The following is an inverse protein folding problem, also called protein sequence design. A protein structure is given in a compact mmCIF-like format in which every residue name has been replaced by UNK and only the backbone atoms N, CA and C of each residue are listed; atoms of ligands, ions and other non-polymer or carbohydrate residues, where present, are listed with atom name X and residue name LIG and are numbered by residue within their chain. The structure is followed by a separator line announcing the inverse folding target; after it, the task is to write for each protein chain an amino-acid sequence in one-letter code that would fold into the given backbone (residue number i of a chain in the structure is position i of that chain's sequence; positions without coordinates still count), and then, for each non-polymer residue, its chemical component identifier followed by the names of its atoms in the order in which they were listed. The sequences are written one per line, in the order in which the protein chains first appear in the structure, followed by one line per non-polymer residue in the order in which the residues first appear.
data_IF_456102246252
#
_entry.id   IF_456102246252
#
_cell.length_a   1.000
_cell.length_b   1.000
_cell.length_c   1.000
_cell.angle_alpha   90.00
_cell.angle_beta   90.00
_cell.angle_gamma   90.00
#
_symmetry.space_group_name_H-M   'P 1'
#
loop_
_entity.id
_entity.type
_entity.pdbx_description
1 polymer ?
#
# COMPACT_ATOMS: atom_id res chain seq x y z
N UNK A 1 -6.38 -4.05 2.06
CA UNK A 1 -6.86 -4.08 0.88
C UNK A 1 -7.56 -3.02 0.10
N UNK A 2 -7.93 -2.71 -0.86
CA UNK A 2 -8.46 -1.48 -1.56
C UNK A 2 -9.76 -1.33 -1.05
N UNK A 3 -10.00 -0.29 -0.24
CA UNK A 3 -11.32 -0.02 0.12
C UNK A 3 -12.31 0.77 -1.28
N UNK A 4 -13.27 0.21 -2.05
CA UNK A 4 -13.83 0.68 -3.11
C UNK A 4 -15.20 1.91 -2.24
N UNK A 5 -14.88 1.81 -1.48
CA UNK A 5 -16.16 2.87 -0.76
C UNK A 5 -15.44 4.23 0.12
N UNK A 6 -13.86 4.72 -0.19
CA UNK A 6 -13.69 4.96 0.02
C UNK A 6 -13.73 6.58 -0.91
N UNK A 7 -13.62 7.60 -0.55
CA UNK A 7 -14.43 9.00 -1.46
C UNK A 7 -12.99 9.30 -2.35
N UNK A 8 -12.73 9.72 -3.49
CA UNK A 8 -11.79 10.59 -3.69
C UNK A 8 -11.53 11.60 -2.90
N UNK A 9 -10.18 12.06 -3.64
CA UNK A 9 -9.47 12.79 -2.88
C UNK A 9 -10.32 14.22 -3.22
N UNK A 10 -10.82 15.59 -2.29
CA UNK A 10 -9.97 15.06 -0.69
C UNK A 10 -10.89 13.70 0.30
N UNK A 11 -10.04 12.98 0.93
CA UNK A 11 -10.78 11.72 1.95
C UNK A 11 -11.17 12.31 3.00
N UNK A 12 -11.76 11.32 3.75
CA UNK A 12 -12.18 11.09 5.36
C UNK A 12 -10.79 11.79 5.92
N UNK A 13 -11.10 12.30 7.46
CA UNK A 13 -9.74 13.16 7.67
C UNK A 13 -9.44 11.15 8.72
N UNK A 14 -7.90 11.12 8.65
CA UNK A 14 -7.45 9.95 9.03
C UNK A 14 -8.18 9.46 10.28
N UNK A 15 -7.95 10.38 11.45
CA UNK A 15 -7.78 9.52 12.59
C UNK A 15 -9.15 9.72 12.85
N UNK A 16 -10.20 10.59 12.31
CA UNK A 16 -11.40 10.45 12.65
C UNK A 16 -12.19 9.03 11.68
N UNK A 17 -11.51 8.74 10.62
CA UNK A 17 -11.77 7.52 9.66
C UNK A 17 -11.29 6.66 10.70
N UNK A 18 -10.14 5.89 11.56
CA UNK A 18 -10.02 5.07 11.76
C UNK A 18 -10.52 5.20 13.18
N UNK A 19 -10.84 6.21 14.09
CA UNK A 19 -11.82 5.76 15.45
C UNK A 19 -12.91 5.68 15.33
N UNK A 20 -13.90 5.71 14.32
CA UNK A 20 -15.31 5.40 13.81
C UNK A 20 -14.91 3.94 13.50
N UNK A 21 -13.78 3.01 12.70
CA UNK A 21 -13.51 1.53 12.49
C UNK A 21 -13.40 0.82 13.73
N UNK A 22 -12.41 1.46 14.88
CA UNK A 22 -11.67 0.92 16.14
C UNK A 22 -12.61 0.97 17.25
N UNK A 23 -12.76 2.44 16.97
CA UNK A 23 -13.85 2.77 18.28
C UNK A 23 -13.29 4.10 19.17
N UNK A 24 -13.48 4.88 19.58
CA UNK A 24 -13.26 6.31 19.88
C UNK A 24 -12.34 6.30 21.10
N UNK A 25 -12.10 5.29 22.08
CA UNK A 25 -11.44 4.54 23.02
C UNK A 25 -10.48 4.20 22.71
N UNK A 26 -10.16 3.35 21.60
CA UNK A 26 -8.92 2.65 21.16
C UNK A 26 -8.18 2.67 20.70
N UNK A 27 -8.27 4.09 19.75
CA UNK A 27 -7.72 4.78 18.43
C UNK A 27 -6.43 5.34 19.29
N UNK A 28 -6.20 6.08 20.38
CA UNK A 28 -4.82 6.40 20.82
C UNK A 28 -3.88 5.72 21.28
N UNK A 29 -4.96 4.64 21.58
CA UNK A 29 -3.71 3.45 22.22
C UNK A 29 -3.21 2.20 21.07
N UNK A 30 -3.98 2.44 20.08
CA UNK A 30 -3.66 1.80 18.78
C UNK A 30 -2.61 2.51 17.73
N UNK A 31 -2.64 3.95 17.92
CA UNK A 31 -1.44 5.07 17.22
C UNK A 31 -0.27 4.84 18.18
N UNK A 32 -0.56 5.21 19.15
CA UNK A 32 0.88 5.18 19.81
C UNK A 32 1.68 3.55 20.26
N UNK A 33 1.21 2.44 19.74
CA UNK A 33 1.59 1.22 19.66
C UNK A 33 2.11 1.54 18.56
N UNK A 34 1.78 1.56 17.32
CA UNK A 34 1.76 1.86 15.98
C UNK A 34 3.37 2.54 15.62
N UNK A 35 3.24 4.08 16.04
CA UNK A 35 4.42 5.24 16.07
C UNK A 35 5.49 3.81 17.04
N UNK A 36 5.08 3.69 18.23
CA UNK A 36 6.39 2.79 18.14
C UNK A 36 7.09 1.50 17.65
N UNK A 37 6.20 1.16 16.78
CA UNK A 37 6.75 0.27 15.94
C UNK A 37 7.48 0.89 14.79
N UNK A 38 6.48 1.41 14.11
CA UNK A 38 7.45 2.44 13.15
C UNK A 38 8.97 3.24 13.55
N UNK A 39 8.94 3.56 14.61
CA UNK A 39 9.90 3.85 15.16
C UNK A 39 11.12 3.10 15.42
N UNK A 40 10.80 1.91 15.64
CA UNK A 40 11.74 0.57 16.21
C UNK A 40 12.08 0.29 14.63
N UNK A 41 11.28 0.62 13.45
CA UNK A 41 11.84 -0.13 12.29
C UNK A 41 12.27 1.36 11.23
N UNK A 42 12.40 2.37 11.94
CA UNK A 42 13.11 3.37 11.50
C UNK A 42 12.30 4.42 10.40
N UNK A 43 10.41 3.82 10.76
CA UNK A 43 9.64 4.53 10.31
C UNK A 43 8.67 5.60 10.81
N UNK A 44 8.37 7.15 10.56
CA UNK A 44 8.00 8.11 11.36
C UNK A 44 6.25 7.95 11.38
N UNK A 45 5.53 6.81 11.55
CA UNK A 45 4.43 6.90 11.23
C UNK A 45 3.28 8.31 11.70
N UNK A 46 2.71 8.94 10.73
CA UNK A 46 2.01 9.97 10.93
C UNK A 46 0.21 10.01 10.71
N UNK A 47 -0.46 9.78 11.99
CA UNK A 47 -1.87 10.17 11.64
C UNK A 47 -2.55 11.16 10.86
N UNK A 48 -1.86 12.28 10.96
CA UNK A 48 -2.56 13.25 10.19
C UNK A 48 -3.17 12.81 8.75
N UNK A 49 -3.67 13.83 8.07
CA UNK A 49 -4.46 14.01 6.77
C UNK A 49 -4.98 13.11 6.79
N UNK A 50 -5.84 12.46 5.38
CA UNK A 50 -6.72 11.91 4.50
C UNK A 50 -6.57 10.47 3.89
N UNK A 51 -7.56 9.66 4.53
CA UNK A 51 -7.74 8.47 3.82
C UNK A 51 -9.14 8.59 2.38
N UNK A 52 -8.13 8.39 1.34
CA UNK A 52 -9.35 8.40 0.11
C UNK A 52 -9.14 6.79 -0.59
N UNK A 53 -9.61 6.88 -1.48
CA UNK A 53 -9.38 5.93 -2.68
C UNK A 53 -7.83 5.59 -3.22
N UNK A 54 -7.59 4.84 -3.42
CA UNK A 54 -5.81 4.25 -3.55
C UNK A 54 -6.11 3.87 -5.01
N UNK A 55 -7.30 3.57 -5.68
CA UNK A 55 -7.29 2.88 -6.63
C UNK A 55 -6.47 3.48 -8.14
N UNK A 56 -5.90 4.83 -7.83
CA UNK A 56 -5.22 5.45 -9.04
C UNK A 56 -3.56 5.29 -8.55
N UNK A 57 -3.41 5.21 -7.37
CA UNK A 57 -2.05 5.20 -6.95
C UNK A 57 -1.67 3.41 -7.06
N UNK A 58 -2.61 2.75 -6.85
CA UNK A 58 -2.43 1.24 -7.76
C UNK A 58 -2.08 1.08 -9.09
N UNK A 59 -3.03 1.94 -9.83
CA UNK A 59 -2.89 1.68 -11.45
C UNK A 59 -1.72 2.27 -11.75
N UNK A 60 -1.25 3.45 -11.22
CA UNK A 60 0.28 4.00 -11.58
C UNK A 60 1.43 3.01 -11.05
N UNK A 61 1.12 2.36 -9.84
CA UNK A 61 1.97 1.44 -9.97
C UNK A 61 2.18 0.25 -10.73
N UNK A 62 1.09 -0.37 -11.40
CA UNK A 62 1.22 -1.39 -12.59
C UNK A 62 2.09 -0.67 -13.73
N UNK A 63 1.53 0.92 -14.16
CA UNK A 63 2.21 1.25 -15.09
C UNK A 63 3.48 1.39 -15.00
N UNK A 64 3.99 1.83 -14.25
CA UNK A 64 5.60 2.33 -13.77
C UNK A 64 6.06 0.92 -13.84
N UNK A 65 5.59 -0.21 -13.47
CA UNK A 65 6.40 -1.89 -13.34
C UNK A 65 6.09 -1.78 -14.94
N UNK A 66 5.18 -1.10 -15.60
CA UNK A 66 5.28 -2.05 -17.43
C UNK A 66 6.18 -0.88 -18.18
N UNK A 67 6.43 0.15 -17.57
CA UNK A 67 7.92 1.17 -18.21
C UNK A 67 9.12 0.24 -17.65
N UNK A 68 8.94 0.56 -17.18
CA UNK A 68 10.41 0.19 -15.46
C UNK A 68 11.14 -0.57 -15.08
N UNK A 69 10.02 -1.85 -15.10
CA UNK A 69 10.37 -3.08 -14.41
C UNK A 69 10.02 -2.87 -12.80
N UNK A 70 10.52 -3.94 -12.23
CA UNK A 70 10.33 -3.86 -10.64
C UNK A 70 11.11 -3.19 -9.84
N UNK A 71 12.43 -2.63 -10.51
CA UNK A 71 13.29 -1.40 -9.71
C UNK A 71 12.27 -0.45 -10.23
N UNK A 72 11.69 0.36 -10.95
CA UNK A 72 11.13 1.57 -11.23
C UNK A 72 9.50 1.24 -10.40
N UNK A 73 8.75 -0.04 -10.07
CA UNK A 73 7.55 -0.10 -9.44
C UNK A 73 8.13 0.15 -7.92
N UNK A 74 9.28 -0.33 -7.22
CA UNK A 74 9.93 -0.01 -5.52
C UNK A 74 9.57 0.99 -5.49
N UNK A 75 10.27 2.12 -6.45
CA UNK A 75 10.47 3.05 -5.95
C UNK A 75 9.78 3.86 -5.90
N UNK A 76 8.70 3.92 -6.95
CA UNK A 76 7.00 4.76 -6.74
C UNK A 76 6.15 4.00 -5.84
N UNK A 77 6.44 3.19 -5.30
CA UNK A 77 5.92 2.31 -3.81
C UNK A 77 6.25 2.65 -2.80
N UNK A 78 7.64 3.03 -2.57
CA UNK A 78 8.17 3.49 -1.54
C UNK A 78 8.12 5.29 -1.41
N UNK A 79 8.14 5.63 -2.91
CA UNK A 79 7.46 7.31 -2.82
C UNK A 79 5.85 7.70 -2.25
N UNK A 80 5.12 6.78 -2.55
CA UNK A 80 3.59 6.28 -2.00
C UNK A 80 4.02 6.37 -0.77
N UNK A 81 4.59 5.09 -0.06
CA UNK A 81 4.51 4.83 1.64
C UNK A 81 4.97 6.25 2.29
N UNK A 82 5.94 6.92 1.53
CA UNK A 82 6.43 8.07 2.46
C UNK A 82 5.48 9.03 2.35
N UNK A 83 4.93 9.29 1.06
CA UNK A 83 3.93 10.42 1.09
C UNK A 83 2.76 10.29 2.17
N UNK A 84 1.92 8.73 2.02
CA UNK A 84 1.03 8.87 3.13
C UNK A 84 1.65 8.45 4.61
N UNK A 85 2.38 7.61 4.60
CA UNK A 85 2.70 7.00 5.38
C UNK A 85 3.17 8.10 6.57
N UNK A 86 4.51 8.96 6.70
CA UNK A 86 5.47 9.66 7.27
C UNK A 86 4.70 11.18 6.69
N UNK A 87 4.44 11.69 6.02
CA UNK A 87 4.19 13.24 5.42
C UNK A 87 2.59 13.54 5.52
N UNK A 88 1.41 12.83 6.04
CA UNK A 88 0.43 13.16 5.67
C UNK A 88 -0.36 13.31 4.35
N UNK A 89 0.58 12.97 3.02
CA UNK A 89 0.10 13.24 1.81
C UNK A 89 -1.15 11.99 1.68
N UNK A 90 -1.82 13.24 1.02
CA UNK A 90 -2.92 12.03 0.27
C UNK A 90 -3.02 11.36 -1.11
N UNK A 91 -2.84 10.26 -1.04
CA UNK A 91 -1.99 9.47 -2.44
C UNK A 91 -3.36 9.01 -2.72
N UNK A 92 -4.50 9.50 -2.88
CA UNK A 92 -5.67 9.81 -3.44
C UNK A 92 -5.71 10.76 -4.23
N UNK A 93 -4.82 11.65 -4.06
CA UNK A 93 -5.26 13.00 -5.23
C UNK A 93 -3.93 13.30 -6.35
N UNK A 94 -4.57 13.35 -7.53
CA UNK A 94 -3.80 13.35 -8.75
C UNK A 94 -2.60 13.85 -8.58
N UNK A 95 -2.92 15.45 -8.12
CA UNK A 95 -1.19 16.11 -8.70
C UNK A 95 -0.46 15.61 -7.38
N UNK A 96 -0.33 15.03 -6.06
CA UNK A 96 0.30 14.63 -5.12
C UNK A 96 1.07 13.29 -5.85
N UNK A 97 -0.14 12.29 -6.85
CA UNK A 97 0.81 11.31 -7.12
C UNK A 97 1.58 12.07 -8.58
N UNK A 98 1.28 12.63 -9.51
CA UNK A 98 1.37 13.07 -10.35
C UNK A 98 3.21 13.99 -9.73
N UNK A 99 3.04 14.31 -8.73
CA UNK A 99 4.66 14.83 -8.24
C UNK A 99 5.31 14.21 -7.32
N UNK A 100 4.54 13.01 -6.73
CA UNK A 100 5.93 11.60 -6.57
C UNK A 100 6.66 10.77 -7.77
N UNK A 101 5.64 10.08 -8.45
CA UNK A 101 6.09 9.61 -9.50
C UNK A 101 7.06 10.29 -10.10
N UNK A 102 6.91 11.56 -10.41
CA UNK A 102 7.65 12.79 -11.37
C UNK A 102 9.22 13.01 -10.60
N UNK A 103 9.17 12.88 -9.40
CA UNK A 103 10.12 12.54 -8.35
C UNK A 103 11.13 11.42 -8.56
N UNK A 104 10.73 10.24 -9.03
CA UNK A 104 11.19 9.19 -9.36
C UNK A 104 12.40 8.96 -10.37
N UNK A 105 11.48 10.21 -11.73
CA UNK A 105 12.26 10.16 -13.16
C UNK A 105 11.45 9.14 -13.42
N UNK A 106 10.47 8.32 -13.36
CA UNK A 106 9.97 7.56 -14.05
C UNK A 106 9.00 8.00 -15.29
N UNK A 107 8.19 8.98 -15.29
CA UNK A 107 7.26 9.55 -16.11
C UNK A 107 7.00 10.80 -15.42
N UNK A 108 6.90 11.56 -16.71
CA UNK A 108 6.71 13.54 -16.06
C UNK A 108 5.19 13.25 -15.57
N UNK A 109 5.44 14.76 -14.89
CA UNK A 109 3.91 14.93 -13.95
C UNK A 109 2.63 14.71 -15.21
N UNK A 110 3.09 15.55 -16.54
CA UNK A 110 2.09 15.41 -17.16
C UNK A 110 1.75 13.96 -18.04
N UNK A 111 2.72 12.98 -18.48
CA UNK A 111 2.29 11.78 -18.81
C UNK A 111 1.32 11.25 -17.26
N UNK A 112 1.74 11.16 -16.10
CA UNK A 112 1.09 10.53 -14.96
C UNK A 112 -0.59 11.15 -15.13
N UNK A 113 -0.69 12.89 -15.26
CA UNK A 113 -1.86 13.60 -15.68
C UNK A 113 -3.05 13.08 -16.73
N UNK A 114 -1.74 12.76 -17.91
CA UNK A 114 -2.60 12.12 -19.21
C UNK A 114 -2.75 10.60 -18.91
N UNK A 115 -2.27 9.72 -17.91
CA UNK A 115 -2.83 8.46 -17.80
C UNK A 115 -3.83 8.44 -16.31
N UNK A 116 -3.51 8.96 -15.59
CA UNK A 116 -4.68 9.05 -14.69
C UNK A 116 -6.07 9.57 -15.49
N UNK A 117 -6.47 9.97 -16.69
CA UNK A 117 -7.42 10.74 -17.08
C UNK A 117 -7.81 9.47 -18.07
N UNK A 118 -6.60 8.10 -17.87
CA UNK A 118 -7.49 6.75 -19.05
C UNK A 118 -8.37 6.41 -17.92
N UNK A 119 -8.43 5.17 -18.54
CA UNK A 119 -8.69 3.75 -17.69
C UNK A 119 -7.60 2.75 -17.51
N UNK A 120 -6.69 2.67 -18.61
CA UNK A 120 -5.57 2.08 -18.48
C UNK A 120 -5.23 1.16 -17.18
N UNK A 121 -4.79 0.06 -17.11
CA UNK A 121 -4.87 -0.49 -15.51
C UNK A 121 -5.79 -1.12 -14.69
N UNK A 122 -7.10 -0.02 -15.10
CA UNK A 122 -8.50 0.32 -13.81
C UNK A 122 -9.17 -1.72 -13.94
N UNK A 123 -9.34 -2.11 -15.05
CA UNK A 123 -9.65 -3.79 -15.03
C UNK A 123 -8.54 -4.92 -14.46
N UNK A 124 -7.34 -4.57 -14.43
CA UNK A 124 -6.46 -5.44 -14.07
C UNK A 124 -6.12 -5.25 -12.39
N UNK A 125 -6.34 -4.23 -11.79
CA UNK A 125 -6.18 -3.99 -10.66
C UNK A 125 -7.83 -4.41 -9.87
N UNK A 126 -9.14 -4.11 -10.42
CA UNK A 126 -10.43 -4.22 -9.54
C UNK A 126 -10.16 -5.83 -9.80
N UNK A 127 -9.65 -6.56 -11.40
CA UNK A 127 -9.60 -7.81 -11.02
C UNK A 127 -8.46 -8.49 -10.23
N UNK A 128 -7.63 -8.06 -9.79
CA UNK A 128 -6.41 -8.36 -9.19
C UNK A 128 -6.80 -8.59 -7.57
N UNK A 129 -7.75 -7.79 -6.82
CA UNK A 129 -8.82 -7.82 -6.00
C UNK A 129 -9.73 -8.43 -5.61
N UNK A 130 -10.35 -8.97 -6.62
CA UNK A 130 -11.32 -9.56 -6.77
C UNK A 130 -10.42 -11.23 -6.70
N UNK A 131 -9.60 -11.37 -7.42
CA UNK A 131 -8.86 -12.77 -7.20
C UNK A 131 -8.23 -12.82 -5.72
N UNK A 132 -7.72 -11.64 -5.43
CA UNK A 132 -7.02 -11.67 -3.68
C UNK A 132 -8.69 -12.39 -2.71
N UNK A 133 -9.65 -11.28 -2.51
CA UNK A 133 -10.56 -11.76 -2.06
C UNK A 133 -10.79 -13.60 -2.25
N UNK A 134 -11.49 -13.55 -3.17
CA UNK A 134 -11.82 -14.95 -3.60
C UNK A 134 -10.87 -16.53 -3.29
N UNK A 135 -9.36 -15.78 -2.85
CA UNK A 135 -8.72 -17.08 -2.69
C UNK A 135 -8.45 -16.34 -0.87
N UNK A 136 -9.21 -16.29 -0.10
CA UNK A 136 -9.29 -15.53 0.64
C UNK A 136 -8.86 -14.60 1.96
N UNK A 137 -8.11 -13.56 1.43
CA UNK A 137 -7.27 -12.66 1.81
C UNK A 137 -8.33 -11.61 2.49
N UNK A 138 -7.98 -11.29 3.19
CA UNK A 138 -9.07 -10.25 3.79
C UNK A 138 -8.19 -9.14 4.56
N UNK A 139 -6.79 -8.76 4.21
CA UNK A 139 -6.34 -8.10 4.54
C UNK A 139 -4.74 -7.90 4.51
N UNK A 140 -4.14 -6.91 4.77
CA UNK A 140 -2.85 -6.33 4.07
C UNK A 140 -1.77 -6.18 5.19
N UNK A 141 -0.44 -6.20 5.15
CA UNK A 141 0.29 -7.14 3.99
C UNK A 141 0.03 -8.62 4.03
N UNK A 142 -0.20 -9.03 2.92
CA UNK A 142 -0.16 -10.90 2.99
C UNK A 142 1.11 -11.30 1.64
N UNK A 143 1.85 -12.25 2.29
CA UNK A 143 2.62 -13.00 1.51
C UNK A 143 2.49 -14.37 1.40
N UNK A 144 2.54 -14.75 0.05
CA UNK A 144 1.82 -16.29 -0.09
C UNK A 144 3.79 -16.83 -0.96
N UNK A 145 4.53 -17.55 -0.06
CA UNK A 145 5.43 -18.06 -0.58
C UNK A 145 5.27 -19.94 -0.90
N UNK A 146 6.43 -19.51 -2.25
CA UNK A 146 6.24 -21.15 -3.02
C UNK A 146 4.10 -21.73 -3.16
N UNK A 147 3.38 -20.60 -3.04
CA UNK A 147 1.75 -21.20 -3.14
C UNK A 147 1.40 -22.00 -1.75
N UNK A 148 2.15 -21.86 -0.63
CA UNK A 148 2.01 -22.90 0.27
C UNK A 148 1.71 -22.06 1.60
N UNK A 149 3.04 -21.08 1.63
CA UNK A 149 3.10 -20.87 3.56
C UNK A 149 2.36 -19.52 3.27
N UNK A 150 1.29 -19.02 3.93
CA UNK A 150 0.66 -17.77 4.50
C UNK A 150 0.85 -17.04 5.13
N UNK A 151 1.48 -15.93 4.65
CA UNK A 151 1.84 -15.15 6.39
C UNK A 151 1.38 -13.62 6.02
N UNK A 152 0.56 -13.57 7.06
CA UNK A 152 -0.63 -12.17 7.25
C UNK A 152 -0.21 -11.71 8.32
N UNK A 153 -0.39 -10.03 7.66
CA UNK A 153 -0.02 -9.14 8.60
C UNK A 153 1.68 -8.68 8.19
N UNK A 154 2.60 -7.81 9.49
CA UNK A 154 3.47 -7.68 9.52
C UNK A 154 4.25 -8.80 10.11
N UNK A 155 4.42 -9.88 9.60
CA UNK A 155 5.21 -10.82 10.71
C UNK A 155 7.16 -10.38 10.54
N UNK A 156 7.59 -10.59 11.56
CA UNK A 156 9.17 -10.41 11.72
C UNK A 156 9.57 -11.31 10.77
N UNK A 157 11.12 -10.66 9.98
CA UNK A 157 11.99 -11.43 9.60
C UNK A 157 12.22 -12.68 10.20
N UNK A 158 11.81 -13.07 11.54
CA UNK A 158 12.37 -15.06 12.16
C UNK A 158 11.38 -15.73 11.26
N UNK A 159 10.15 -15.26 11.07
CA UNK A 159 9.11 -15.68 10.25
C UNK A 159 9.17 -16.15 8.98
N UNK A 160 9.56 -15.02 8.39
CA UNK A 160 9.98 -15.35 6.56
C UNK A 160 11.73 -16.43 6.81
N UNK A 161 12.40 -15.93 7.93
CA UNK A 161 13.52 -16.94 8.09
C UNK A 161 13.65 -18.57 8.16
N UNK A 162 12.67 -18.78 8.54
CA UNK A 162 12.26 -20.44 9.30
C UNK A 162 11.61 -21.19 8.02
N UNK A 163 10.42 -19.98 6.88
CA UNK A 163 10.07 -20.58 6.27
C UNK A 163 10.98 -20.85 4.95
N UNK A 164 11.75 -20.13 4.34
CA UNK A 164 12.80 -19.79 3.44
C UNK A 164 13.68 -20.91 3.89
N UNK A 165 14.41 -20.71 5.04
CA UNK A 165 15.46 -22.25 5.72
C UNK A 165 14.54 -23.62 4.98
N UNK A 166 13.21 -23.68 5.85
CA UNK A 166 12.29 -24.65 5.32
C UNK A 166 12.50 -25.51 4.32
N UNK A 167 12.05 -24.38 3.11
CA UNK A 167 11.94 -24.37 1.58
C UNK A 167 13.69 -24.98 1.46
N UNK A 168 14.57 -24.46 1.81
CA UNK A 168 15.86 -25.10 1.43
C UNK A 168 16.00 -26.26 1.74
N UNK A 169 15.50 -26.74 2.99
CA UNK A 169 15.96 -27.98 3.30
C UNK A 169 15.06 -28.84 2.32
N UNK A 170 14.80 -28.93 1.44
CA UNK A 170 13.47 -29.49 1.07
C UNK A 170 12.32 -30.38 1.43
N UNK A 171 12.20 -29.41 3.22
CA UNK A 171 10.85 -30.55 4.34
C UNK A 171 10.05 -29.72 3.65
N UNK A 172 9.15 -30.98 2.87
CA UNK A 172 7.51 -30.49 2.29
C UNK A 172 6.70 -30.93 4.09
N UNK A 173 6.49 -30.54 4.52
CA UNK A 173 5.42 -30.65 5.67
C UNK A 173 4.10 -31.27 4.09
#
# INVERSE_FOLDING_TARGET
MLDANLPPSPGYNKRAWYASRLGASRIKAAEEQMVALGLSEGVTLNYDGQVSNTLDSHRLVAKVRKIGGEKAQLKVMEAFSLAYLERADDIGNPDVLATEVAATGVMTKSEVLTFLASNEFKEDILSSIRGSHLNGVSGVPYTLVNKKYALTGAQPASSFFRIFNEIARGQRK
#
